data_IF_143731738387
#
_entry.id   IF_143731738387
#
_cell.length_a   1.000
_cell.length_b   1.000
_cell.length_c   1.000
_cell.angle_alpha   90.00
_cell.angle_beta   90.00
_cell.angle_gamma   90.00
#
_symmetry.space_group_name_H-M   'P 1'
#
loop_
_entity.id
_entity.type
_entity.pdbx_description
1 polymer ?
#
# COMPACT_ATOMS: atom_id res chain seq x y z
N UNK A 1 -28.23 -2.03 -12.78
CA UNK A 1 -27.59 -3.28 -12.09
C UNK A 1 -27.00 -3.24 -10.55
N UNK A 2 -25.86 -2.66 -10.30
CA UNK A 2 -24.98 -2.27 -9.12
C UNK A 2 -26.36 -1.61 -8.30
N UNK A 3 -26.68 -0.67 -8.69
CA UNK A 3 -26.98 0.55 -7.61
C UNK A 3 -28.47 -0.46 -7.36
N UNK A 4 -29.16 -1.09 -8.28
CA UNK A 4 -30.00 -1.70 -7.88
C UNK A 4 -30.03 -3.10 -6.67
N UNK A 5 -28.93 -3.78 -7.11
CA UNK A 5 -28.73 -4.75 -5.82
C UNK A 5 -28.02 -4.59 -4.89
N UNK A 6 -27.22 -2.77 -4.18
CA UNK A 6 -27.23 -1.94 -3.55
C UNK A 6 -28.56 -2.07 -2.70
N UNK A 7 -29.95 -1.21 -3.02
CA UNK A 7 -30.92 -1.05 -3.13
C UNK A 7 -31.38 -1.63 -2.03
N UNK A 8 -31.33 -3.04 -3.30
CA UNK A 8 -32.45 -4.18 -2.69
C UNK A 8 -31.58 -4.83 -0.73
N UNK A 9 -30.31 -5.36 -1.05
CA UNK A 9 -29.86 -5.22 0.00
C UNK A 9 -30.00 -4.55 0.85
N UNK A 10 -30.37 -3.36 1.10
CA UNK A 10 -30.57 -2.07 2.39
C UNK A 10 -31.73 -2.30 2.50
N UNK A 11 -32.47 -2.53 1.56
CA UNK A 11 -34.04 -2.89 1.90
C UNK A 11 -34.09 -4.31 2.75
N UNK A 12 -33.37 -5.23 2.53
CA UNK A 12 -33.27 -6.28 3.40
C UNK A 12 -32.85 -6.01 4.75
N UNK A 13 -32.04 -4.70 5.23
CA UNK A 13 -31.71 -4.47 6.29
C UNK A 13 -30.10 -4.57 6.80
N UNK A 14 -29.57 -5.04 5.82
CA UNK A 14 -27.80 -5.21 5.67
C UNK A 14 -27.17 -3.77 5.43
N UNK A 15 -25.87 -3.88 5.85
CA UNK A 15 -25.21 -2.92 5.29
C UNK A 15 -24.29 -3.02 4.12
N UNK A 16 -24.43 -2.53 2.93
CA UNK A 16 -23.53 -2.24 1.87
C UNK A 16 -22.10 -1.46 2.61
N UNK A 17 -21.06 -1.60 2.44
CA UNK A 17 -19.87 -1.35 3.11
C UNK A 17 -18.78 -0.95 2.24
N UNK A 18 -18.91 -1.08 0.87
CA UNK A 18 -18.20 -0.73 -0.13
C UNK A 18 -19.13 -1.42 -1.88
N UNK A 19 -18.54 -0.66 -2.58
CA UNK A 19 -19.25 -1.24 -4.20
C UNK A 19 -18.19 -0.46 -5.05
N UNK A 20 -17.85 -1.80 -6.15
CA UNK A 20 -17.37 -1.45 -7.29
C UNK A 20 -18.19 -1.72 -9.04
N UNK A 21 -17.18 -1.79 -10.18
CA UNK A 21 -18.14 -2.13 -10.93
C UNK A 21 -19.36 -3.05 -10.61
N UNK A 22 -18.56 -4.32 -10.77
CA UNK A 22 -19.66 -5.37 -10.95
C UNK A 22 -19.52 -6.11 -9.28
N UNK A 23 -18.73 -5.41 -7.96
CA UNK A 23 -18.87 -6.19 -6.90
C UNK A 23 -19.54 -5.43 -5.86
N UNK A 24 -20.56 -5.93 -4.74
CA UNK A 24 -20.20 -5.15 -3.41
C UNK A 24 -19.74 -6.15 -2.19
N UNK A 25 -19.85 -5.27 -1.17
CA UNK A 25 -19.28 -6.07 0.00
C UNK A 25 -20.59 -5.39 1.19
N UNK A 26 -20.58 -6.75 2.16
CA UNK A 26 -21.47 -6.45 2.72
C UNK A 26 -21.63 -6.61 4.18
N UNK A 27 -21.35 -5.40 5.41
CA UNK A 27 -21.08 -6.16 6.58
C UNK A 27 -22.20 -6.93 7.07
N UNK A 28 -21.68 -8.29 7.35
CA UNK A 28 -22.95 -9.24 7.67
C UNK A 28 -23.20 -8.69 9.56
N UNK A 29 -22.06 -8.20 10.13
CA UNK A 29 -22.10 -8.24 11.45
C UNK A 29 -21.88 -9.15 12.26
N UNK A 30 -21.36 -10.58 12.03
CA UNK A 30 -21.82 -11.68 12.69
C UNK A 30 -20.93 -12.47 12.60
N UNK A 31 -19.89 -12.93 13.89
CA UNK A 31 -18.48 -13.78 13.84
C UNK A 31 -18.38 -14.82 13.43
N UNK A 32 -19.86 -15.85 13.06
CA UNK A 32 -19.94 -16.94 12.77
C UNK A 32 -19.83 -16.99 11.06
N UNK A 33 -18.90 -17.73 10.69
CA UNK A 33 -18.39 -18.29 9.03
C UNK A 33 -19.93 -18.26 8.54
N UNK A 34 -20.71 -19.42 9.13
CA UNK A 34 -21.52 -20.41 8.82
C UNK A 34 -23.17 -19.30 8.82
N UNK A 35 -23.20 -18.35 9.60
CA UNK A 35 -24.24 -17.22 9.00
C UNK A 35 -24.05 -16.34 8.31
N UNK A 36 -22.43 -15.79 8.23
CA UNK A 36 -21.93 -14.65 6.68
C UNK A 36 -22.26 -15.72 5.65
N UNK A 37 -21.83 -17.32 5.76
CA UNK A 37 -22.42 -17.63 4.32
C UNK A 37 -23.70 -17.93 4.10
N UNK A 38 -24.36 -17.99 4.81
CA UNK A 38 -26.12 -18.11 4.66
C UNK A 38 -26.66 -16.85 4.50
N UNK A 39 -26.34 -16.03 4.34
CA UNK A 39 -26.59 -14.31 4.63
C UNK A 39 -25.78 -14.54 3.13
N UNK A 40 -24.99 -14.63 2.64
CA UNK A 40 -24.51 -14.26 1.16
C UNK A 40 -25.23 -15.21 0.73
N UNK A 41 -25.78 -16.25 0.77
CA UNK A 41 -26.49 -17.19 -0.32
C UNK A 41 -27.68 -16.55 -0.35
N UNK A 42 -28.47 -16.38 0.78
CA UNK A 42 -29.69 -15.78 0.71
C UNK A 42 -29.61 -14.18 -0.40
N UNK A 43 -28.61 -13.10 -0.17
CA UNK A 43 -28.75 -12.36 -1.33
C UNK A 43 -29.04 -12.57 -2.62
N UNK A 44 -27.54 -13.35 -2.55
CA UNK A 44 -27.12 -14.23 -3.76
C UNK A 44 -28.14 -14.38 -4.37
N UNK A 45 -29.77 -15.58 -3.86
CA UNK A 45 -30.64 -16.11 -4.10
C UNK A 45 -31.56 -14.48 -4.52
N UNK A 46 -31.97 -14.18 -3.90
CA UNK A 46 -32.81 -12.52 -3.48
C UNK A 46 -32.31 -11.88 -5.26
N UNK A 47 -31.01 -11.33 -5.02
CA UNK A 47 -30.53 -10.97 -6.19
C UNK A 47 -30.70 -11.32 -8.09
N UNK A 48 -30.51 -12.66 -7.61
CA UNK A 48 -30.40 -13.44 -8.99
C UNK A 48 -32.04 -13.77 -9.74
N UNK A 49 -33.03 -14.06 -8.72
CA UNK A 49 -34.77 -13.87 -8.85
C UNK A 49 -34.99 -12.16 -9.64
N UNK A 50 -33.98 -11.42 -9.60
CA UNK A 50 -34.53 -10.38 -10.75
C UNK A 50 -34.04 -10.37 -12.06
N UNK A 51 -32.96 -11.38 -12.27
CA UNK A 51 -32.50 -11.34 -13.50
C UNK A 51 -32.24 -12.57 -14.40
N UNK A 52 -32.45 -12.86 -15.98
CA UNK A 52 -32.55 -13.51 -16.17
C UNK A 52 -31.04 -14.62 -16.87
N UNK A 53 -30.54 -13.84 -17.26
CA UNK A 53 -29.58 -14.27 -17.74
C UNK A 53 -27.76 -13.63 -16.65
N UNK A 54 -27.79 -12.78 -15.84
CA UNK A 54 -27.02 -12.37 -14.97
C UNK A 54 -27.39 -12.92 -13.52
N UNK A 55 -25.75 -13.47 -13.21
CA UNK A 55 -25.99 -13.95 -11.86
C UNK A 55 -25.06 -13.47 -10.88
N UNK A 56 -25.19 -13.08 -9.62
CA UNK A 56 -24.21 -13.33 -9.08
C UNK A 56 -24.00 -14.39 -8.12
N UNK A 57 -22.25 -14.41 -7.63
CA UNK A 57 -21.68 -15.21 -7.07
C UNK A 57 -21.07 -14.57 -5.54
N UNK A 58 -21.05 -15.32 -4.48
CA UNK A 58 -20.08 -15.26 -3.28
C UNK A 58 -18.52 -15.64 -3.79
N UNK A 59 -18.31 -14.62 -3.53
CA UNK A 59 -16.41 -14.77 -4.17
C UNK A 59 -15.83 -14.72 -3.21
N UNK A 60 -16.25 -14.70 -1.81
CA UNK A 60 -15.66 -14.74 -0.74
C UNK A 60 -16.55 -14.12 0.61
N UNK A 61 -15.22 -14.44 1.82
CA UNK A 61 -15.67 -13.86 2.91
C UNK A 61 -14.60 -13.03 3.79
N UNK A 62 -14.61 -12.06 4.03
CA UNK A 62 -13.81 -11.01 4.73
C UNK A 62 -13.44 -11.61 6.54
N UNK A 63 -12.61 -11.76 6.87
CA UNK A 63 -13.08 -12.11 8.23
C UNK A 63 -12.40 -10.72 9.34
N UNK A 64 -11.45 -10.07 8.43
CA UNK A 64 -11.09 -8.25 8.60
C UNK A 64 -10.83 -7.58 7.68
N UNK A 65 -11.28 -6.50 7.65
CA UNK A 65 -10.88 -5.28 6.28
C UNK A 65 -10.63 -4.27 7.11
N UNK A 66 -10.12 -3.74 6.03
CA UNK A 66 -8.84 -2.13 6.46
C UNK A 66 -9.83 -1.58 4.77
N UNK A 67 -10.84 -0.55 4.86
CA UNK A 67 -11.56 -0.22 3.73
C UNK A 67 -11.23 1.51 3.67
N UNK A 68 -10.21 2.05 2.86
CA UNK A 68 -9.14 3.28 2.70
C UNK A 68 -9.99 4.41 2.02
N UNK A 69 -10.17 3.99 1.00
CA UNK A 69 -10.88 4.71 -0.21
C UNK A 69 -11.37 3.58 -1.26
N UNK A 70 -12.10 4.49 -2.05
CA UNK A 70 -12.37 3.04 -3.58
C UNK A 70 -11.03 2.94 -4.21
N UNK A 71 -11.13 1.58 -4.27
CA UNK A 71 -10.02 1.28 -4.95
C UNK A 71 -8.74 0.49 -4.18
N UNK A 72 -9.06 0.96 -2.65
CA UNK A 72 -7.89 1.24 -1.67
C UNK A 72 -8.16 0.20 -0.37
N UNK A 73 -8.04 -1.19 -0.13
CA UNK A 73 -8.45 -2.04 0.63
C UNK A 73 -7.35 -3.07 1.06
N UNK A 74 -6.76 -3.60 2.56
CA UNK A 74 -6.54 -4.56 2.84
C UNK A 74 -7.58 -5.49 3.36
N UNK A 75 -7.47 -7.11 3.07
CA UNK A 75 -8.50 -7.44 3.57
C UNK A 75 -7.90 -9.15 4.00
N UNK A 76 -8.62 -9.64 5.17
CA UNK A 76 -8.19 -11.11 5.51
C UNK A 76 -9.15 -11.75 5.26
N UNK A 77 -9.08 -12.30 3.58
CA UNK A 77 -10.04 -13.82 3.13
C UNK A 77 -9.96 -14.89 3.43
N UNK A 78 -11.46 -15.55 3.88
CA UNK A 78 -11.31 -16.61 4.39
C UNK A 78 -12.23 -17.39 3.56
N UNK A 79 -11.84 -18.56 2.94
CA UNK A 79 -12.56 -19.64 2.15
C UNK A 79 -14.49 -20.43 2.95
N UNK A 80 -15.00 -19.80 2.47
CA UNK A 80 -16.16 -20.51 3.41
C UNK A 80 -16.16 -21.95 3.24
N UNK A 81 -15.42 -22.88 2.71
CA UNK A 81 -15.72 -24.33 3.23
C UNK A 81 -14.80 -24.38 4.71
N UNK A 82 -13.79 -23.66 4.38
CA UNK A 82 -12.55 -23.96 5.79
C UNK A 82 -11.85 -23.05 6.04
N UNK A 83 -12.52 -22.55 7.60
CA UNK A 83 -11.83 -21.12 8.30
C UNK A 83 -10.94 -20.85 8.31
N UNK A 84 -9.78 -22.39 8.25
CA UNK A 84 -8.49 -22.36 8.38
C UNK A 84 -7.53 -21.42 7.08
N UNK A 85 -7.92 -21.74 6.09
CA UNK A 85 -7.92 -21.42 4.97
C UNK A 85 -7.87 -19.45 4.75
N UNK A 86 -7.05 -19.12 4.49
CA UNK A 86 -6.47 -17.50 4.80
C UNK A 86 -6.01 -16.84 4.22
N UNK A 87 -6.29 -15.92 3.68
CA UNK A 87 -5.58 -14.97 2.71
C UNK A 87 -5.41 -13.75 2.57
N UNK A 88 -4.40 -12.83 2.58
CA UNK A 88 -4.29 -11.56 2.67
C UNK A 88 -4.56 -11.14 1.30
N UNK A 89 -5.36 -10.20 1.31
CA UNK A 89 -5.57 -9.68 -0.09
C UNK A 89 -5.25 -8.21 -0.15
N UNK A 90 -4.49 -7.59 -0.73
CA UNK A 90 -3.86 -6.20 -1.16
C UNK A 90 -4.41 -5.13 -2.29
N UNK A 91 -5.58 -4.02 -2.23
CA UNK A 91 -5.96 -3.69 -3.41
C UNK A 91 -5.56 -2.10 -3.61
N UNK A 92 -4.75 -1.82 -3.87
CA UNK A 92 -4.55 0.03 -4.58
C UNK A 92 -3.61 0.56 -3.57
N UNK A 93 -2.77 -0.05 -2.40
CA UNK A 93 -2.57 0.24 -1.35
C UNK A 93 -0.77 0.77 -1.87
N UNK A 94 -0.70 1.61 -1.15
CA UNK A 94 0.80 2.25 -1.69
C UNK A 94 1.85 1.16 -1.41
N UNK A 95 1.70 -0.03 -0.63
CA UNK A 95 2.51 -0.98 -0.80
C UNK A 95 2.36 -1.73 -1.59
N UNK A 96 1.60 -1.66 -2.67
CA UNK A 96 1.71 -2.55 -3.72
C UNK A 96 2.40 -2.11 -4.96
N UNK A 97 2.43 -0.84 -5.12
CA UNK A 97 2.48 0.12 -5.98
C UNK A 97 4.62 -0.01 -5.67
N UNK A 98 4.73 -0.03 -7.61
CA UNK A 98 6.27 0.13 -7.57
C UNK A 98 7.01 1.21 -7.25
N UNK A 99 5.96 2.47 -7.01
CA UNK A 99 6.78 3.88 -7.14
C UNK A 99 7.46 4.26 -5.33
N UNK A 100 7.40 2.97 -4.59
CA UNK A 100 7.22 3.25 -3.35
C UNK A 100 8.24 2.53 -2.91
N UNK A 101 9.16 2.98 -1.83
CA UNK A 101 10.27 2.02 -1.57
C UNK A 101 10.10 1.11 -1.31
N UNK A 102 11.03 0.14 -1.17
CA UNK A 102 10.67 -0.91 -0.51
C UNK A 102 11.02 -0.76 1.16
N UNK A 103 11.57 -0.41 1.58
CA UNK A 103 11.49 0.40 3.32
C UNK A 103 9.75 0.55 3.48
N UNK A 104 9.15 1.55 3.14
CA UNK A 104 7.60 2.25 3.12
C UNK A 104 7.28 0.67 2.75
N UNK A 105 7.37 -0.23 1.58
CA UNK A 105 6.36 -1.19 1.70
C UNK A 105 6.72 -2.44 2.78
N UNK A 106 7.58 -2.07 3.44
CA UNK A 106 7.84 -3.80 4.41
C UNK A 106 7.44 -3.05 5.57
N UNK A 107 7.34 -1.24 5.97
CA UNK A 107 7.12 -1.01 7.29
C UNK A 107 5.46 -0.60 7.05
N UNK A 108 4.70 -0.45 5.91
CA UNK A 108 3.24 -0.32 6.08
C UNK A 108 2.94 -1.96 5.63
N UNK A 109 3.20 -3.08 5.09
CA UNK A 109 3.07 -4.61 4.97
C UNK A 109 3.15 -4.81 6.59
N UNK A 110 4.16 -4.40 7.34
CA UNK A 110 4.36 -5.21 8.67
C UNK A 110 2.83 -4.41 9.74
N UNK A 111 2.65 -2.84 9.41
CA UNK A 111 1.28 -2.73 9.33
C UNK A 111 0.17 -2.96 9.18
N UNK A 112 -0.05 -3.67 8.06
CA UNK A 112 -1.57 -3.85 7.75
C UNK A 112 -1.60 -5.69 8.35
N UNK A 113 -0.58 -6.16 8.41
CA UNK A 113 -0.43 -6.98 8.91
C UNK A 113 -0.82 -7.19 10.25
N UNK A 114 -0.48 -6.49 11.25
CA UNK A 114 -1.21 -6.09 12.85
C UNK A 114 -2.48 -5.46 12.30
N UNK A 115 -2.80 -4.80 12.03
CA UNK A 115 -4.35 -4.64 11.52
C UNK A 115 -5.13 -5.73 11.48
N UNK A 116 -4.71 -6.65 10.05
CA UNK A 116 -5.69 -7.73 9.65
C UNK A 116 -5.28 -8.83 10.81
N UNK A 117 -4.25 -8.86 12.11
CA UNK A 117 -4.54 -10.29 13.23
C UNK A 117 -5.93 -9.96 13.78
N UNK A 118 -6.21 -11.30 13.53
CA UNK A 118 -7.21 -11.10 14.27
C UNK A 118 -7.45 -11.49 15.64
N UNK A 119 -6.22 -11.88 16.33
CA UNK A 119 -5.96 -11.79 17.68
C UNK A 119 -5.87 -10.46 18.48
N UNK A 120 -5.37 -9.67 17.67
CA UNK A 120 -4.74 -8.31 18.17
C UNK A 120 -6.16 -7.75 18.67
N UNK A 121 -6.67 -7.39 19.99
CA UNK A 121 -7.22 -6.05 20.59
C UNK A 121 -7.40 -5.05 19.89
N UNK A 122 -7.65 -4.10 19.66
CA UNK A 122 -7.35 -2.27 19.79
C UNK A 122 -6.31 -1.80 20.51
N UNK A 123 -6.70 -1.86 21.29
CA UNK A 123 -5.70 -0.74 22.43
C UNK A 123 -4.30 -1.97 21.77
N UNK A 124 -3.97 -3.23 21.89
CA UNK A 124 -2.52 -3.38 21.56
C UNK A 124 -2.50 -3.48 20.33
N UNK A 125 -3.49 -3.19 19.55
CA UNK A 125 -2.81 -2.85 18.13
C UNK A 125 -2.03 -1.77 17.73
N UNK A 126 -2.73 -0.51 18.81
CA UNK A 126 -2.15 0.78 18.31
C UNK A 126 -0.72 0.55 19.24
N UNK A 127 -0.11 -0.14 19.99
CA UNK A 127 0.63 -0.21 20.62
C UNK A 127 1.91 -1.12 19.83
N UNK A 128 1.54 -2.12 19.06
CA UNK A 128 2.33 -2.94 18.33
C UNK A 128 2.67 -2.23 16.88
N UNK A 129 1.58 -1.23 16.53
CA UNK A 129 2.19 -0.49 15.24
C UNK A 129 3.32 0.60 15.91
N UNK A 130 3.06 1.46 16.94
CA UNK A 130 4.04 2.06 17.74
C UNK A 130 5.86 1.64 17.52
N UNK A 131 5.29 0.74 18.80
CA UNK A 131 6.77 -0.37 18.47
C UNK A 131 6.95 -0.87 17.49
N UNK A 132 6.64 -1.28 16.86
CA UNK A 132 7.38 -1.72 15.26
C UNK A 132 7.86 -0.44 14.46
N UNK A 133 7.35 0.78 14.29
CA UNK A 133 7.85 1.82 13.73
C UNK A 133 9.34 2.03 14.78
N UNK A 134 9.14 1.98 16.27
CA UNK A 134 10.62 1.94 17.24
C UNK A 134 11.77 1.35 16.53
N UNK A 135 11.03 -0.43 16.11
CA UNK A 135 12.11 -1.13 15.83
C UNK A 135 12.62 -0.81 14.20
N UNK A 136 12.12 -0.60 13.28
CA UNK A 136 11.73 0.18 11.98
C UNK A 136 13.17 1.22 12.87
N UNK A 137 12.68 2.16 13.30
CA UNK A 137 13.65 3.43 13.69
C UNK A 137 15.01 2.89 13.99
N UNK A 138 15.01 1.91 15.51
CA UNK A 138 16.43 1.28 15.68
C UNK A 138 16.87 0.60 14.74
N UNK A 139 16.32 -0.22 13.61
CA UNK A 139 16.77 -0.73 12.47
C UNK A 139 17.83 -0.02 11.18
N UNK A 140 17.17 1.48 11.44
CA UNK A 140 18.02 2.64 10.18
C UNK A 140 18.93 2.86 10.81
N UNK A 141 18.90 3.01 12.13
CA UNK A 141 19.98 3.73 12.67
C UNK A 141 21.51 2.71 12.96
N UNK A 142 21.19 1.50 13.50
CA UNK A 142 22.70 0.50 12.90
C UNK A 142 23.31 0.03 11.35
N UNK A 143 22.21 0.88 10.34
CA UNK A 143 22.66 0.54 8.83
C UNK A 143 21.88 -0.49 8.28
N UNK A 144 21.08 -0.27 7.03
CA UNK A 144 20.24 -1.02 6.33
C UNK A 144 20.78 -1.27 4.56
N UNK A 145 20.54 -2.47 4.34
CA UNK A 145 20.56 -2.41 3.11
C UNK A 145 20.01 -1.41 1.80
N UNK A 146 21.31 -0.89 1.06
CA UNK A 146 20.45 0.60 0.09
C UNK A 146 19.69 -0.79 -0.39
N UNK A 147 19.17 -1.24 -0.70
CA UNK A 147 17.93 -2.13 -1.89
C UNK A 147 16.88 -1.76 -1.13
N UNK A 148 16.86 -1.50 0.13
CA UNK A 148 15.73 -1.05 0.83
C UNK A 148 15.26 -0.06 0.43
N UNK A 149 15.88 1.44 0.53
CA UNK A 149 15.84 2.83 -0.37
C UNK A 149 15.46 2.49 -2.41
N UNK A 150 15.46 1.69 -2.75
CA UNK A 150 15.17 1.97 -3.62
C UNK A 150 13.73 2.11 -4.56
N UNK A 151 13.59 2.87 -5.23
CA UNK A 151 12.25 3.29 -5.71
C UNK A 151 12.15 3.01 -7.36
N UNK A 152 11.06 2.10 -7.68
CA UNK A 152 11.43 2.10 -9.05
C UNK A 152 10.26 2.79 -9.80
N UNK A 153 10.21 3.49 -10.88
CA UNK A 153 9.40 4.08 -11.92
C UNK A 153 9.34 3.92 -13.36
N UNK A 154 8.54 3.53 -14.10
CA UNK A 154 8.83 3.10 -15.66
C UNK A 154 8.35 4.55 -16.38
N UNK A 155 9.58 4.60 -17.17
CA UNK A 155 9.57 5.86 -18.25
C UNK A 155 8.78 5.56 -19.26
N UNK A 156 7.55 6.59 -19.16
CA UNK A 156 6.94 6.82 -20.23
C UNK A 156 7.08 7.80 -21.56
N UNK A 157 8.22 8.05 -21.88
CA UNK A 157 8.88 8.19 -23.09
C UNK A 157 10.38 8.15 -23.16
N UNK A 158 10.90 8.11 -24.31
CA UNK A 158 12.77 8.02 -23.44
C UNK A 158 13.32 8.96 -22.47
N UNK A 159 14.34 9.07 -21.89
CA UNK A 159 14.81 10.22 -21.21
C UNK A 159 15.08 11.34 -21.55
N UNK A 160 15.59 11.38 -23.01
CA UNK A 160 15.57 13.02 -23.79
C UNK A 160 14.36 13.38 -24.24
N UNK A 161 13.12 12.97 -23.88
CA UNK A 161 11.94 13.29 -24.68
C UNK A 161 10.66 13.79 -23.61
N UNK A 162 11.82 14.02 -21.72
CA UNK A 162 11.24 14.43 -20.61
C UNK A 162 11.64 16.07 -21.09
N UNK A 163 10.34 16.77 -20.68
CA UNK A 163 10.49 18.57 -20.60
C UNK A 163 10.86 18.76 -19.19
N UNK A 164 10.72 18.14 -18.19
CA UNK A 164 11.04 18.83 -16.54
C UNK A 164 11.68 17.55 -15.74
N UNK A 165 12.94 17.29 -16.24
CA UNK A 165 13.79 16.26 -15.50
C UNK A 165 14.01 16.86 -13.84
N UNK A 166 13.46 18.08 -13.46
CA UNK A 166 14.05 18.60 -12.62
C UNK A 166 13.03 18.36 -11.36
N UNK A 167 11.92 17.59 -11.66
CA UNK A 167 10.62 17.12 -10.90
C UNK A 167 10.91 15.09 -11.29
N UNK A 168 11.10 15.08 -12.23
CA UNK A 168 11.10 13.30 -12.43
C UNK A 168 12.58 13.01 -12.65
N UNK A 169 12.81 12.14 -11.19
CA UNK A 169 14.33 11.69 -10.99
C UNK A 169 14.47 10.31 -11.60
N UNK A 170 13.59 9.85 -11.92
CA UNK A 170 13.58 8.24 -13.15
C UNK A 170 14.02 8.73 -13.90
N UNK A 171 13.58 10.16 -14.55
CA UNK A 171 14.21 10.30 -15.75
C UNK A 171 15.45 10.74 -15.93
N UNK A 172 15.51 11.73 -14.95
CA UNK A 172 17.05 12.61 -14.76
C UNK A 172 18.00 11.02 -14.62
N UNK A 173 17.70 10.20 -14.04
CA UNK A 173 18.71 9.05 -13.72
C UNK A 173 19.06 8.25 -14.58
N UNK A 174 17.76 7.91 -15.63
CA UNK A 174 18.04 7.35 -17.16
C UNK A 174 18.67 8.25 -18.02
N UNK A 175 18.84 9.44 -18.06
CA UNK A 175 19.37 9.96 -18.60
C UNK A 175 21.37 10.24 -18.38
N UNK A 176 21.24 10.70 -17.60
CA UNK A 176 22.66 10.34 -16.52
C UNK A 176 23.56 9.07 -16.95
N UNK A 177 22.72 7.94 -16.86
CA UNK A 177 23.32 6.80 -16.76
C UNK A 177 23.39 6.46 -18.22
N UNK A 178 22.67 7.00 -19.66
CA UNK A 178 22.78 6.72 -20.64
C UNK A 178 24.37 7.30 -20.83
N UNK A 179 24.09 8.54 -20.31
CA UNK A 179 25.71 9.42 -20.48
C UNK A 179 26.98 8.63 -20.83
N UNK A 180 26.81 7.86 -19.47
CA UNK A 180 27.92 7.01 -19.68
C UNK A 180 28.43 5.57 -20.59
N UNK A 181 27.43 5.41 -21.14
CA UNK A 181 27.58 4.67 -22.05
C UNK A 181 27.21 3.10 -21.99
N UNK A 182 27.19 2.55 -20.69
CA UNK A 182 27.14 1.43 -20.15
C UNK A 182 25.42 1.29 -19.70
N UNK A 183 25.02 1.43 -19.86
CA UNK A 183 23.38 1.76 -19.95
C UNK A 183 22.53 2.30 -21.12
N UNK A 184 21.39 1.35 -21.35
CA UNK A 184 20.52 1.71 -22.78
C UNK A 184 18.96 2.09 -22.68
N UNK A 185 18.44 2.74 -21.41
CA UNK A 185 17.07 2.71 -21.02
C UNK A 185 16.43 3.82 -21.99
N UNK A 186 15.26 3.33 -22.40
CA UNK A 186 14.50 3.45 -23.25
C UNK A 186 13.03 3.98 -22.50
N UNK A 187 11.90 4.54 -23.25
CA UNK A 187 10.38 4.24 -23.16
C UNK A 187 10.47 2.75 -23.19
N UNK A 188 9.80 2.92 -21.43
CA UNK A 188 9.18 1.40 -20.92
C UNK A 188 9.79 0.68 -20.27
N UNK A 189 10.90 0.98 -19.94
CA UNK A 189 12.17 0.05 -19.26
C UNK A 189 11.55 0.90 -17.97
N UNK A 190 12.09 0.07 -16.45
CA UNK A 190 12.26 0.05 -15.71
C UNK A 190 13.06 1.19 -14.95
N UNK A 191 13.11 1.98 -14.21
CA UNK A 191 14.62 2.83 -13.56
C UNK A 191 14.09 2.77 -11.71
N UNK A 192 15.52 2.41 -11.14
CA UNK A 192 15.64 1.97 -10.05
C UNK A 192 16.30 3.42 -9.62
N UNK A 193 15.98 4.39 -8.79
CA UNK A 193 16.78 4.91 -7.30
C UNK A 193 16.52 5.29 -6.56
N UNK A 194 17.64 5.96 -6.14
CA UNK A 194 17.70 5.88 -4.20
C UNK A 194 17.76 7.46 -4.39
N UNK A 195 17.39 8.39 -3.40
CA UNK A 195 17.63 9.55 -3.11
C UNK A 195 18.28 10.20 -1.68
N UNK A 196 19.66 10.46 -2.26
CA UNK A 196 20.67 10.66 -1.31
C UNK A 196 21.05 12.58 -1.18
N UNK A 197 21.59 12.53 0.07
CA UNK A 197 22.25 13.93 0.34
C UNK A 197 23.59 13.79 0.00
N UNK A 198 23.58 14.49 -1.27
CA UNK A 198 24.30 15.27 -1.93
C UNK A 198 25.37 16.27 -2.02
N UNK A 199 25.51 17.15 -0.82
CA UNK A 199 25.77 18.24 -0.20
C UNK A 199 25.27 19.33 -0.90
N UNK A 200 24.33 19.57 -1.93
CA UNK A 200 23.34 20.16 -2.53
C UNK A 200 22.34 20.59 -1.59
N UNK A 201 21.68 22.27 -2.04
CA UNK A 201 20.36 22.63 -1.34
C UNK A 201 19.27 21.66 -2.47
N UNK A 202 19.62 20.91 -3.38
CA UNK A 202 18.65 20.92 -4.26
C UNK A 202 17.03 19.88 -3.39
N UNK A 203 16.19 20.38 -4.32
CA UNK A 203 15.14 19.55 -3.76
C UNK A 203 15.66 17.52 -4.09
N UNK A 204 14.84 16.85 -3.15
CA UNK A 204 14.67 15.57 -2.87
C UNK A 204 14.91 15.32 -4.52
N UNK A 205 13.94 15.74 -5.60
CA UNK A 205 13.96 15.19 -7.01
C UNK A 205 15.05 14.99 -7.73
N UNK A 206 16.18 15.96 -7.42
CA UNK A 206 17.10 16.10 -7.76
C UNK A 206 18.05 15.79 -7.69
N UNK A 207 17.68 15.14 -6.08
CA UNK A 207 19.10 14.21 -5.99
C UNK A 207 18.51 13.03 -5.78
N UNK A 208 18.48 12.41 -6.75
CA UNK A 208 18.02 11.02 -7.17
C UNK A 208 19.29 10.56 -7.72
N UNK A 209 19.48 9.12 -7.53
CA UNK A 209 21.18 8.09 -7.98
C UNK A 209 20.91 7.18 -7.73
N UNK A 210 21.14 6.06 -9.08
CA UNK A 210 21.32 5.04 -8.99
C UNK A 210 22.14 4.34 -8.09
N UNK A 211 22.19 2.93 -7.95
CA UNK A 211 22.92 2.13 -6.73
C UNK A 211 24.23 2.07 -7.42
N UNK A 212 24.70 2.12 -8.52
CA UNK A 212 26.20 2.16 -9.34
C UNK A 212 26.77 3.60 -8.82
N UNK A 213 26.06 4.67 -8.70
CA UNK A 213 26.09 5.80 -8.54
C UNK A 213 26.73 5.97 -6.85
N UNK A 214 25.53 5.62 -6.45
CA UNK A 214 25.64 5.69 -4.75
C UNK A 214 27.46 4.63 -4.15
N UNK A 215 27.51 3.55 -4.98
CA UNK A 215 28.78 2.25 -4.34
C UNK A 215 29.96 2.85 -5.32
N UNK A 216 30.41 4.36 -6.28
CA UNK A 216 31.08 4.51 -7.04
C UNK A 216 31.80 5.70 -6.26
N UNK A 217 30.50 6.72 -5.77
CA UNK A 217 30.81 8.15 -4.87
C UNK A 217 30.70 7.75 -3.25
N UNK A 218 31.43 8.02 -2.40
CA UNK A 218 31.24 8.07 -0.98
C UNK A 218 31.10 9.01 -0.69
N UNK A 219 30.81 10.28 -1.29
CA UNK A 219 30.15 11.54 -0.92
C UNK A 219 28.31 11.42 -0.97
N UNK A 220 28.08 10.70 -1.47
CA UNK A 220 26.38 10.10 -1.80
C UNK A 220 26.13 9.20 -0.40
N UNK A 221 25.56 10.01 0.75
CA UNK A 221 24.77 9.47 1.88
C UNK A 221 23.19 9.01 1.53
N UNK A 222 22.72 8.13 1.81
CA UNK A 222 20.95 8.03 1.80
C UNK A 222 20.44 9.08 2.88
N UNK A 223 19.49 9.67 2.03
CA UNK A 223 18.79 10.54 2.74
C UNK A 223 17.47 9.93 3.66
N UNK A 224 17.91 9.94 5.05
CA UNK A 224 17.12 9.12 6.12
C UNK A 224 16.16 9.76 6.29
N UNK A 225 16.36 11.12 6.34
CA UNK A 225 14.82 12.14 6.44
C UNK A 225 14.35 12.10 5.65
N UNK A 226 14.41 11.79 4.26
CA UNK A 226 13.54 11.66 3.32
C UNK A 226 12.48 11.07 3.43
N UNK A 227 13.23 9.33 3.41
CA UNK A 227 12.72 8.14 3.62
C UNK A 227 11.69 8.28 5.10
N UNK A 228 11.97 8.52 5.91
CA UNK A 228 11.44 8.87 7.49
C UNK A 228 9.50 9.21 6.35
N UNK A 229 9.94 10.46 6.61
CA UNK A 229 9.17 11.81 6.37
C UNK A 229 7.82 11.68 5.00
N UNK A 230 8.70 11.08 3.66
CA UNK A 230 8.55 10.84 2.72
C UNK A 230 8.03 9.82 1.73
N UNK A 231 8.48 8.62 2.64
CA UNK A 231 8.31 7.17 1.91
C UNK A 231 7.42 6.60 3.03
N UNK A 232 7.73 6.44 4.56
CA UNK A 232 7.27 5.90 5.62
C UNK A 232 6.12 6.45 6.50
N UNK A 233 6.03 7.61 6.60
CA UNK A 233 5.41 8.05 7.26
C UNK A 233 4.33 8.06 6.47
N UNK A 234 3.96 8.91 5.50
CA UNK A 234 2.43 9.04 4.33
C UNK A 234 2.28 7.58 3.94
N UNK A 235 3.18 6.38 3.77
CA UNK A 235 1.90 5.30 3.56
C UNK A 235 1.48 4.46 5.17
N UNK A 236 1.91 4.51 6.42
CA UNK A 236 1.67 4.40 7.54
C UNK A 236 0.53 5.35 8.25
N UNK A 237 1.12 6.31 7.90
CA UNK A 237 -0.43 7.17 8.42
C UNK A 237 -1.44 7.44 7.36
N UNK A 238 -1.43 6.82 6.00
CA UNK A 238 -2.75 6.36 5.62
C UNK A 238 -3.50 5.28 6.32
N UNK A 239 -2.63 4.15 6.16
CA UNK A 239 -3.26 2.62 7.05
C UNK A 239 -3.42 3.30 8.20
N UNK A 240 -3.37 3.93 9.12
CA UNK A 240 -3.99 4.12 10.28
C UNK A 240 -4.90 5.44 10.72
N UNK A 241 -5.18 6.15 8.94
CA UNK A 241 -6.28 7.03 8.94
C UNK A 241 -7.53 6.67 10.09
N UNK A 242 -8.04 5.47 10.00
CA UNK A 242 -9.26 4.82 10.40
C UNK A 242 -9.23 4.65 11.62
N UNK A 243 -8.02 4.56 11.99
CA UNK A 243 -8.00 3.95 13.38
C UNK A 243 -7.92 5.86 14.54
N UNK A 244 -9.02 5.76 15.32
CA UNK A 244 -9.21 7.00 16.03
C UNK A 244 -8.26 7.11 17.11
N UNK A 245 -7.32 5.81 17.87
CA UNK A 245 -6.49 5.97 18.82
C UNK A 245 -4.87 6.53 18.85
N UNK A 246 -4.81 6.68 17.39
CA UNK A 246 -3.62 7.28 16.70
C UNK A 246 -3.63 8.37 15.48
N UNK A 247 -2.50 8.76 15.65
CA UNK A 247 -3.35 10.00 14.14
C UNK A 247 -1.31 10.12 13.47
N UNK A 248 -1.10 11.10 12.91
CA UNK A 248 0.16 10.80 11.64
C UNK A 248 1.44 11.85 12.97
N UNK A 249 0.61 12.61 13.93
CA UNK A 249 1.79 13.05 14.60
C UNK A 249 2.39 11.66 15.38
N UNK A 250 1.26 11.37 15.97
CA UNK A 250 2.16 10.17 16.92
C UNK A 250 3.20 8.88 16.32
N UNK A 251 2.68 8.92 14.47
CA UNK A 251 3.26 8.03 13.91
C UNK A 251 4.96 8.52 13.33
N UNK A 252 5.08 10.14 13.38
CA UNK A 252 5.80 10.70 13.02
C UNK A 252 7.17 10.77 14.49
N UNK A 253 6.46 10.82 15.52
CA UNK A 253 7.28 10.53 16.91
C UNK A 253 7.66 9.02 16.78
N UNK A 254 6.97 8.11 16.81
CA UNK A 254 7.06 7.05 16.65
C UNK A 254 8.54 6.79 15.89
N UNK A 255 8.35 7.13 14.97
CA UNK A 255 9.40 7.10 13.41
C UNK A 255 11.00 8.08 13.98
N UNK A 256 10.93 8.33 15.31
CA UNK A 256 12.04 9.35 15.66
C UNK A 256 11.86 10.17 14.91
N UNK A 257 11.38 11.29 15.23
CA UNK A 257 11.30 12.81 14.49
C UNK A 257 12.58 13.63 13.94
N UNK A 258 12.55 13.44 12.67
CA UNK A 258 13.24 13.83 12.18
C UNK A 258 14.41 15.26 12.16
#
# INVERSE_FOLDING_TARGET
>A
ILMHTKDLVEKLGYSVVYGDTDSIMINTNSTDLKQAKKLGFEIKRQVNQCHRLLELELDGVFKRMLLLKKKKYAALTVNPDNELDTKKELKGLDIVRRDWSQLAKEAGSAVVDLILDPKLSRDELVAEIHESLQKLRARLDKGMDTTLFEISKQLTRNPKDYHDLKSQPHAAVAMRLNETGKFSLRHGDIVEYIICEDGTTNSAMQRAYHRTELESNPELKIDLHYYLAQQVHPVVSRLCAPIEETDAVRIAEALGKP
#
